data_IF_991354206522
#
_entry.id   IF_991354206522
#
_cell.length_a   1.000
_cell.length_b   1.000
_cell.length_c   1.000
_cell.angle_alpha   90.00
_cell.angle_beta   90.00
_cell.angle_gamma   90.00
#
_symmetry.space_group_name_H-M   'P 1'
#
loop_
_entity.id
_entity.type
_entity.pdbx_description
1 polymer ?
#
# COMPACT_ATOMS: atom_id res chain seq x y z
N UNK A 1 -34.56 14.93 1.25
CA UNK A 1 -33.94 13.55 0.78
C UNK A 1 -34.26 12.88 2.41
N UNK A 2 -34.35 11.66 2.47
CA UNK A 2 -34.50 10.88 3.82
C UNK A 2 -32.78 10.13 4.61
N UNK A 3 -32.53 10.62 5.68
CA UNK A 3 -31.87 10.55 6.02
C UNK A 3 -31.54 8.93 6.45
N UNK A 4 -30.62 8.29 6.61
CA UNK A 4 -30.62 6.58 6.91
C UNK A 4 -30.77 6.17 8.24
N UNK A 5 -31.49 7.41 9.57
CA UNK A 5 -31.28 7.36 10.74
C UNK A 5 -30.27 6.85 11.43
N UNK A 6 -29.14 6.31 11.12
CA UNK A 6 -28.06 6.28 11.47
C UNK A 6 -27.18 7.46 12.18
N UNK A 7 -26.33 7.15 12.88
CA UNK A 7 -25.32 8.30 13.45
C UNK A 7 -24.86 9.29 13.13
N UNK A 8 -24.17 10.68 12.35
CA UNK A 8 -23.97 11.48 12.01
C UNK A 8 -22.26 10.70 12.31
N UNK A 9 -21.28 10.95 10.74
CA UNK A 9 -20.07 10.27 10.81
C UNK A 9 -19.05 11.81 10.74
N UNK A 10 -18.45 12.02 11.48
CA UNK A 10 -17.24 13.14 11.74
C UNK A 10 -16.41 12.79 10.80
N UNK A 11 -16.46 13.69 10.27
CA UNK A 11 -15.04 14.09 8.86
C UNK A 11 -13.50 13.53 9.78
N UNK A 12 -13.23 14.05 11.02
CA UNK A 12 -12.16 14.11 12.05
C UNK A 12 -11.61 12.13 11.69
N UNK A 13 -13.29 11.86 12.32
CA UNK A 13 -13.03 10.02 12.76
C UNK A 13 -12.50 9.21 11.23
N UNK A 14 -13.29 9.70 9.83
CA UNK A 14 -12.38 9.19 9.10
C UNK A 14 -11.03 9.49 8.47
N UNK A 15 -11.05 8.04 7.54
CA UNK A 15 -9.49 8.30 6.93
C UNK A 15 -9.62 9.37 6.06
N UNK A 16 -8.21 9.97 6.47
CA UNK A 16 -8.14 11.25 5.09
C UNK A 16 -8.49 10.73 3.43
N UNK A 17 -7.71 9.58 3.51
CA UNK A 17 -8.26 8.68 1.83
C UNK A 17 -9.31 8.48 1.67
N UNK A 18 -10.16 8.43 2.99
CA UNK A 18 -11.83 8.08 2.28
C UNK A 18 -12.65 9.67 1.99
N UNK A 19 -12.42 10.69 1.99
CA UNK A 19 -12.73 11.95 2.27
C UNK A 19 -11.61 12.96 0.81
N UNK A 20 -12.44 13.55 0.52
CA UNK A 20 -12.13 14.30 -0.67
C UNK A 20 -12.53 15.70 -0.22
N UNK A 21 -12.18 16.95 -0.05
CA UNK A 21 -11.92 17.90 0.44
C UNK A 21 -11.36 19.23 -0.48
N UNK A 22 -11.14 18.58 -1.65
CA UNK A 22 -10.62 19.57 -2.60
C UNK A 22 -10.95 21.33 -2.94
N UNK A 23 -10.52 22.27 -2.95
CA UNK A 23 -10.70 23.10 -2.88
C UNK A 23 -11.73 23.01 -4.95
N UNK A 24 -12.36 23.45 -4.86
CA UNK A 24 -13.30 23.62 -6.19
C UNK A 24 -13.99 22.55 -6.83
N UNK A 25 -13.60 21.65 -6.27
CA UNK A 25 -14.59 19.96 -6.25
C UNK A 25 -15.57 20.00 -5.85
N UNK A 26 -16.55 19.03 -6.39
CA UNK A 26 -17.30 18.31 -5.54
C UNK A 26 -16.62 17.40 -4.09
N UNK A 27 -17.16 17.82 -3.14
CA UNK A 27 -16.78 16.86 -1.70
C UNK A 27 -17.66 15.56 -1.97
N UNK A 28 -16.29 14.50 -2.23
CA UNK A 28 -16.34 13.19 -2.33
C UNK A 28 -16.26 11.93 -1.28
N UNK A 29 -16.62 11.46 -0.67
CA UNK A 29 -16.24 10.35 0.33
C UNK A 29 -16.63 8.98 -0.47
N UNK A 30 -15.87 8.26 0.72
CA UNK A 30 -15.73 6.52 0.62
C UNK A 30 -17.33 6.25 1.32
N UNK A 31 -17.95 5.61 1.06
CA UNK A 31 -19.32 4.94 1.91
C UNK A 31 -19.13 4.15 2.64
N UNK A 32 -19.05 3.73 4.07
CA UNK A 32 -18.54 2.94 4.83
C UNK A 32 -19.06 1.76 4.98
N UNK A 33 -20.23 1.08 3.89
CA UNK A 33 -20.90 0.11 3.69
C UNK A 33 -20.60 -0.17 2.60
N UNK A 34 -20.43 0.06 1.48
CA UNK A 34 -20.02 -0.33 0.07
C UNK A 34 -18.80 -0.26 -0.24
N UNK A 35 -17.78 0.58 0.06
CA UNK A 35 -16.52 1.05 -0.40
C UNK A 35 -16.51 2.10 -1.27
N UNK A 36 -17.76 2.22 -2.18
CA UNK A 36 -17.24 3.02 -3.25
C UNK A 36 -17.31 4.44 -3.17
N UNK A 37 -16.85 5.19 -3.78
CA UNK A 37 -16.96 6.41 -3.76
C UNK A 37 -18.04 7.40 -4.05
N UNK A 38 -18.83 8.02 -3.67
CA UNK A 38 -20.11 8.85 -3.48
C UNK A 38 -19.78 10.31 -3.03
N UNK A 39 -21.00 11.45 -3.92
CA UNK A 39 -20.23 12.77 -3.86
C UNK A 39 -21.65 12.89 -2.81
N UNK A 40 -20.89 14.18 -2.24
CA UNK A 40 -22.02 14.67 -0.56
C UNK A 40 -23.03 15.15 -1.54
N UNK A 41 -23.93 15.19 -1.03
CA UNK A 41 -25.03 16.45 -1.21
C UNK A 41 -25.92 16.88 0.02
N UNK A 42 -25.52 18.22 0.64
CA UNK A 42 -26.24 19.10 2.23
C UNK A 42 -25.75 17.72 2.63
N UNK A 43 -24.51 17.92 3.01
CA UNK A 43 -23.54 16.46 4.10
C UNK A 43 -23.95 15.25 4.10
N UNK A 44 -24.84 14.93 3.20
CA UNK A 44 -25.10 13.13 3.06
C UNK A 44 -24.26 12.66 2.37
N UNK A 45 -23.99 11.15 2.18
CA UNK A 45 -23.77 10.66 1.21
C UNK A 45 -25.01 10.36 0.26
N UNK A 46 -24.92 10.57 -1.41
CA UNK A 46 -25.70 10.79 -2.01
C UNK A 46 -26.09 9.26 -2.28
N UNK A 47 -27.95 8.72 -2.34
CA UNK A 47 -28.33 7.53 -2.05
C UNK A 47 -27.71 6.94 -3.08
N UNK A 48 -27.17 5.62 -3.05
CA UNK A 48 -27.16 4.58 -4.40
C UNK A 48 -26.88 3.16 -3.56
N UNK A 49 -27.01 2.04 -4.63
CA UNK A 49 -26.87 0.89 -4.52
C UNK A 49 -25.67 0.33 -4.26
N UNK A 50 -25.88 -0.68 -3.29
CA UNK A 50 -24.62 -1.68 -3.12
C UNK A 50 -23.41 -2.10 -4.14
N UNK A 51 -24.08 -2.13 -5.09
CA UNK A 51 -23.14 -2.26 -6.14
C UNK A 51 -23.02 -4.08 -6.40
N UNK A 52 -23.73 -4.69 -5.15
CA UNK A 52 -23.79 -6.32 -5.58
C UNK A 52 -24.36 -6.96 -7.24
N UNK A 53 -24.01 -7.87 -7.32
CA UNK A 53 -24.69 -8.44 -8.73
C UNK A 53 -26.50 -8.88 -8.15
N UNK A 54 -27.02 -8.33 -8.87
CA UNK A 54 -28.21 -8.80 -8.52
C UNK A 54 -28.91 -10.67 -9.39
N UNK A 55 -29.06 -11.92 -8.69
CA UNK A 55 -29.03 -12.30 -9.45
C UNK A 55 -30.33 -12.20 -10.35
N UNK A 56 -30.07 -12.44 -11.50
CA UNK A 56 -31.44 -11.81 -12.65
C UNK A 56 -32.11 -13.39 -12.54
N UNK A 57 -33.30 -13.20 -12.28
CA UNK A 57 -33.86 -14.23 -11.98
C UNK A 57 -35.27 -14.42 -13.55
N UNK A 58 -34.99 -13.15 -13.98
CA UNK A 58 -35.68 -13.04 -15.41
C UNK A 58 -35.09 -12.70 -16.71
N UNK A 59 -35.52 -12.91 -17.81
CA UNK A 59 -35.00 -12.27 -19.13
C UNK A 59 -35.15 -11.03 -18.83
N UNK A 60 -33.96 -9.88 -18.79
CA UNK A 60 -33.43 -8.69 -19.81
C UNK A 60 -34.12 -8.45 -20.76
N UNK A 61 -34.91 -6.86 -20.99
CA UNK A 61 -35.30 -6.57 -22.62
C UNK A 61 -34.27 -5.43 -22.74
N UNK A 62 -33.80 -5.10 -23.94
CA UNK A 62 -32.89 -3.87 -24.16
C UNK A 62 -33.38 -2.60 -23.87
N UNK A 63 -33.22 -1.95 -22.98
CA UNK A 63 -33.46 -0.54 -22.35
C UNK A 63 -34.25 -0.52 -20.61
N UNK A 64 -33.79 -2.25 -19.99
CA UNK A 64 -34.27 -2.10 -18.71
C UNK A 64 -33.23 -1.62 -17.98
N UNK A 65 -33.01 -1.24 -17.25
CA UNK A 65 -32.36 -0.66 -16.11
C UNK A 65 -31.52 -1.79 -15.23
N UNK A 66 -30.29 -1.41 -15.71
CA UNK A 66 -29.65 -2.75 -14.91
C UNK A 66 -29.90 -2.63 -13.17
N UNK A 67 -29.86 -3.88 -12.74
CA UNK A 67 -30.42 -4.34 -11.67
C UNK A 67 -29.78 -3.78 -10.50
N UNK A 68 -29.52 -2.73 -10.20
CA UNK A 68 -28.69 -2.33 -9.20
C UNK A 68 -28.87 -2.88 -8.10
N UNK A 69 -28.20 -3.64 -6.96
CA UNK A 69 -28.63 -3.84 -6.13
C UNK A 69 -29.13 -3.74 -5.09
N UNK A 70 -29.40 -4.15 -3.92
CA UNK A 70 -30.35 -3.32 -2.68
C UNK A 70 -30.02 -1.75 -2.68
N UNK A 71 -30.67 -0.77 -2.15
CA UNK A 71 -30.19 0.37 -1.37
C UNK A 71 -29.40 -0.16 -0.56
N UNK A 72 -28.37 0.82 -0.76
CA UNK A 72 -27.23 0.62 0.43
C UNK A 72 -27.38 1.19 1.54
N UNK A 73 -27.14 0.37 3.10
CA UNK A 73 -27.52 1.04 4.54
C UNK A 73 -26.54 2.68 4.27
N UNK A 74 -25.62 3.02 3.74
CA UNK A 74 -25.13 3.87 4.04
C UNK A 74 -25.50 4.97 3.70
N UNK A 75 -26.36 4.57 2.26
CA UNK A 75 -27.33 5.42 1.51
C UNK A 75 -27.70 6.76 2.24
N UNK A 76 -27.20 8.09 1.72
CA UNK A 76 -28.13 8.85 2.99
C UNK A 76 -27.19 8.77 4.22
N UNK A 77 -26.20 8.53 4.39
CA UNK A 77 -25.56 8.84 5.86
C UNK A 77 -25.13 10.17 6.05
N UNK A 78 -25.19 10.67 6.99
CA UNK A 78 -24.78 12.12 7.45
C UNK A 78 -23.72 12.39 7.95
N UNK A 79 -22.44 13.16 7.41
CA UNK A 79 -21.55 13.48 7.57
C UNK A 79 -21.16 14.57 7.66
N UNK A 80 -20.49 15.17 8.97
CA UNK A 80 -20.37 16.40 9.95
C UNK A 80 -18.71 16.57 8.98
N UNK A 81 -18.21 17.86 8.26
CA UNK A 81 -17.30 17.91 8.39
C UNK A 81 -17.03 19.07 9.32
N UNK A 82 -16.21 18.61 10.30
CA UNK A 82 -15.96 19.04 11.61
C UNK A 82 -13.96 19.46 11.58
N UNK A 83 -13.19 19.74 10.18
CA UNK A 83 -12.24 20.17 10.22
C UNK A 83 -11.74 20.75 8.54
N UNK A 84 -10.81 21.90 8.78
CA UNK A 84 -10.39 22.39 7.91
C UNK A 84 -10.10 21.82 6.95
N UNK A 85 -10.05 22.47 5.45
CA UNK A 85 -9.48 21.83 3.86
C UNK A 85 -7.98 21.80 4.78
N UNK A 86 -7.05 22.30 5.30
CA UNK A 86 -5.82 22.65 5.89
C UNK A 86 -5.54 21.68 6.28
N UNK A 87 -6.31 21.41 7.32
CA UNK A 87 -6.47 20.45 8.60
C UNK A 87 -6.33 19.22 7.69
N UNK A 88 -7.18 18.49 6.65
CA UNK A 88 -7.97 17.57 5.96
C UNK A 88 -6.12 17.19 5.06
N UNK A 89 -5.76 18.36 4.46
CA UNK A 89 -4.76 18.40 3.64
C UNK A 89 -3.29 18.11 4.54
N UNK A 90 -2.76 18.86 5.59
CA UNK A 90 -1.79 18.26 6.15
C UNK A 90 -2.14 16.46 6.94
N UNK A 91 -3.22 16.30 7.50
CA UNK A 91 -3.64 14.72 7.68
C UNK A 91 -3.56 14.22 6.63
N UNK A 92 -3.51 14.10 5.49
CA UNK A 92 -3.44 13.03 3.99
C UNK A 92 -1.63 13.39 3.47
N UNK A 93 -1.05 14.57 3.71
CA UNK A 93 0.42 14.50 3.89
C UNK A 93 1.26 13.51 4.59
N UNK A 94 0.63 14.20 6.08
CA UNK A 94 0.64 13.19 6.95
C UNK A 94 1.35 11.56 6.79
N UNK A 95 -0.26 11.15 6.53
CA UNK A 95 -0.52 9.72 6.17
C UNK A 95 0.19 9.00 5.22
N UNK A 96 0.36 9.75 4.16
CA UNK A 96 1.70 9.64 3.08
C UNK A 96 2.80 9.65 3.14
N UNK A 97 3.30 10.26 4.20
CA UNK A 97 4.99 10.33 4.39
C UNK A 97 5.24 9.24 5.31
N UNK A 98 4.28 8.63 6.32
CA UNK A 98 4.66 7.46 6.85
C UNK A 98 4.75 6.19 6.48
N UNK A 99 3.60 6.66 4.92
CA UNK A 99 3.85 4.89 4.34
C UNK A 99 4.91 5.13 3.73
N UNK A 100 5.34 6.42 2.91
CA UNK A 100 6.65 6.28 2.38
C UNK A 100 7.91 5.79 2.95
N UNK A 101 8.05 6.39 4.31
CA UNK A 101 8.88 6.28 5.10
C UNK A 101 9.39 4.71 5.80
N UNK A 102 7.57 3.53 5.95
CA UNK A 102 8.11 2.25 6.10
C UNK A 102 8.79 1.75 4.72
N UNK A 103 7.78 1.82 3.45
CA UNK A 103 8.72 1.35 2.47
C UNK A 103 9.73 1.73 2.49
N UNK A 104 10.65 2.87 2.43
CA UNK A 104 11.61 3.25 2.58
C UNK A 104 13.07 2.22 3.37
N UNK A 105 12.07 2.06 4.52
CA UNK A 105 12.86 1.61 5.76
C UNK A 105 12.85 -0.09 5.12
N UNK A 106 11.70 -0.49 4.96
CA UNK A 106 12.06 -1.96 4.09
C UNK A 106 12.63 -2.59 3.21
N UNK A 107 13.22 -1.07 2.14
CA UNK A 107 14.21 -1.27 1.29
C UNK A 107 15.42 -1.59 1.88
N UNK A 108 15.66 -0.32 2.54
CA UNK A 108 16.74 -0.06 3.74
C UNK A 108 17.28 -1.83 4.08
N UNK A 109 16.02 -2.07 4.83
CA UNK A 109 16.56 -3.26 5.47
C UNK A 109 16.80 -4.46 4.63
N UNK A 110 17.12 -4.86 3.72
CA UNK A 110 17.73 -6.11 2.66
C UNK A 110 19.02 -5.87 2.82
N UNK A 111 19.89 -6.26 4.15
CA UNK A 111 21.52 -5.70 3.78
C UNK A 111 22.17 -7.24 3.25
N UNK A 112 22.69 -6.88 2.97
CA UNK A 112 23.30 -7.71 1.10
C UNK A 112 24.02 -8.76 2.55
N UNK A 113 24.36 -8.82 3.31
CA UNK A 113 25.03 -9.26 4.55
C UNK A 113 24.86 -11.11 5.01
N UNK A 114 23.50 -11.81 4.47
CA UNK A 114 23.97 -12.90 4.83
C UNK A 114 24.64 -13.87 3.18
N UNK A 115 24.91 -13.23 2.43
CA UNK A 115 26.11 -14.13 0.80
C UNK A 115 27.17 -13.71 1.50
N UNK A 116 27.44 -12.80 1.94
CA UNK A 116 29.38 -12.21 2.10
C UNK A 116 29.85 -13.21 3.46
N UNK A 117 28.72 -13.30 4.52
CA UNK A 117 28.80 -14.38 5.95
C UNK A 117 28.92 -15.74 5.30
N UNK A 118 28.46 -16.44 4.72
CA UNK A 118 28.47 -17.20 3.75
C UNK A 118 29.61 -17.25 2.79
N UNK A 119 30.22 -16.76 1.93
CA UNK A 119 30.97 -17.18 1.28
C UNK A 119 32.63 -16.99 2.03
N UNK A 120 32.44 -15.94 2.66
CA UNK A 120 33.70 -15.95 4.10
C UNK A 120 33.91 -17.09 4.78
N UNK A 121 33.04 -17.65 5.03
CA UNK A 121 32.99 -19.26 5.71
C UNK A 121 33.40 -20.47 4.67
N UNK A 122 33.00 -20.25 3.24
CA UNK A 122 32.88 -20.76 2.61
C UNK A 122 34.54 -21.30 2.23
N UNK A 123 35.19 -19.87 2.15
CA UNK A 123 36.52 -19.69 1.62
C UNK A 123 37.55 -20.26 3.15
N UNK A 124 36.84 -19.55 4.12
CA UNK A 124 37.61 -20.45 5.17
C UNK A 124 37.81 -21.88 5.19
N UNK A 125 36.67 -22.51 5.24
CA UNK A 125 36.46 -24.30 5.02
C UNK A 125 37.36 -24.73 4.09
N UNK A 126 37.31 -23.95 2.81
CA UNK A 126 38.04 -24.36 1.80
C UNK A 126 39.61 -24.48 1.77
N UNK A 127 39.86 -22.99 2.51
CA UNK A 127 41.24 -23.07 3.01
C UNK A 127 41.78 -24.50 3.96
N UNK A 128 40.82 -24.72 4.66
CA UNK A 128 41.24 -25.32 5.50
C UNK A 128 41.06 -26.92 5.02
N UNK A 129 40.83 -27.45 4.09
CA UNK A 129 40.82 -28.70 3.75
C UNK A 129 41.30 -29.02 2.14
N UNK A 130 41.87 -27.52 1.59
CA UNK A 130 42.59 -27.73 -0.07
C UNK A 130 43.83 -27.74 0.76
N UNK A 131 44.63 -28.85 0.09
CA UNK A 131 46.69 -28.53 0.61
C UNK A 131 47.21 -27.54 -0.13
N UNK A 132 47.13 -27.28 -1.46
CA UNK A 132 47.42 -26.44 -2.31
C UNK A 132 47.44 -25.04 -1.53
N UNK A 133 45.96 -24.41 -1.30
CA UNK A 133 45.40 -23.32 -0.72
C UNK A 133 46.33 -22.92 0.84
N UNK A 134 46.01 -24.25 1.52
CA UNK A 134 46.61 -23.83 2.64
C UNK A 134 48.41 -23.85 2.65
N UNK A 135 49.10 -24.66 1.46
CA UNK A 135 50.48 -24.54 0.80
C UNK A 135 50.64 -22.58 0.16
N UNK A 136 49.35 -21.85 0.32
CA UNK A 136 49.61 -20.70 0.26
C UNK A 136 49.39 -20.48 -1.87
N UNK A 137 49.30 -21.88 -2.35
CA UNK A 137 48.91 -21.44 -3.63
C UNK A 137 47.74 -21.94 -3.93
N UNK A 138 46.75 -20.63 -4.60
CA UNK A 138 45.18 -20.61 -4.89
C UNK A 138 45.07 -21.41 -6.26
N UNK A 139 43.95 -22.32 -5.54
CA UNK A 139 43.32 -23.31 -6.70
C UNK A 139 41.96 -22.14 -7.08
N UNK A 140 41.61 -23.19 -8.36
CA UNK A 140 40.96 -22.32 -9.28
C UNK A 140 39.53 -22.01 -8.24
N UNK A 141 38.96 -23.30 -7.45
CA UNK A 141 38.21 -23.06 -6.34
C UNK A 141 38.23 -21.76 -5.64
N UNK A 142 39.39 -21.68 -4.56
CA UNK A 142 39.69 -20.43 -3.68
C UNK A 142 39.66 -19.83 -4.69
N UNK A 143 39.91 -19.25 -5.94
CA UNK A 143 39.77 -18.11 -6.71
C UNK A 143 38.71 -17.99 -6.68
N UNK A 144 37.52 -18.83 -7.00
CA UNK A 144 36.19 -18.40 -7.33
C UNK A 144 35.51 -17.71 -6.42
N UNK A 145 35.73 -18.21 -4.78
CA UNK A 145 35.21 -17.77 -3.64
C UNK A 145 36.05 -16.27 -3.54
N UNK A 146 37.10 -16.17 -3.66
CA UNK A 146 37.49 -14.96 -3.28
C UNK A 146 37.35 -13.89 -4.21
N UNK A 147 37.01 -14.30 -6.20
CA UNK A 147 36.02 -13.25 -6.43
C UNK A 147 34.83 -12.35 -6.65
N UNK A 148 34.13 -13.69 -6.26
CA UNK A 148 32.53 -13.15 -5.59
C UNK A 148 32.64 -12.60 -4.38
N UNK A 149 33.62 -12.76 -3.73
CA UNK A 149 33.36 -12.19 -2.16
C UNK A 149 33.74 -10.44 -2.73
N UNK A 150 34.88 -10.39 -3.55
CA UNK A 150 35.25 -8.92 -4.16
C UNK A 150 34.53 -8.23 -4.95
N UNK A 151 33.84 -9.07 -6.07
CA UNK A 151 32.94 -8.09 -6.58
C UNK A 151 31.74 -8.00 -5.80
N UNK A 152 31.22 -8.22 -4.78
CA UNK A 152 29.64 -8.03 -3.99
C UNK A 152 30.30 -6.62 -3.08
N UNK A 153 31.24 -7.21 -2.39
CA UNK A 153 32.19 -5.65 -1.58
C UNK A 153 31.93 -4.32 -2.70
N UNK A 154 32.28 -4.26 -4.21
CA UNK A 154 32.89 -3.38 -5.54
C UNK A 154 30.99 -2.87 -5.34
N UNK A 155 30.26 -4.05 -5.30
CA UNK A 155 28.74 -3.53 -5.83
C UNK A 155 28.17 -2.75 -4.60
N UNK A 156 28.38 -3.32 -3.31
CA UNK A 156 27.80 -2.96 -1.57
C UNK A 156 28.79 -1.04 -2.08
N UNK A 157 30.07 -1.11 -2.29
CA UNK A 157 30.47 -0.23 -2.40
C UNK A 157 29.76 1.06 -3.52
N UNK A 158 29.95 1.03 -4.75
CA UNK A 158 29.22 1.31 -5.70
C UNK A 158 27.28 2.08 -6.09
N UNK A 159 27.07 1.31 -4.36
CA UNK A 159 25.91 1.47 -4.26
C UNK A 159 25.58 2.20 -2.96
N UNK A 160 26.52 2.56 -2.25
CA UNK A 160 26.87 3.71 -1.34
C UNK A 160 27.39 4.65 -1.48
N UNK A 161 27.86 4.94 -2.48
CA UNK A 161 28.68 6.30 -3.05
C UNK A 161 27.54 7.10 -3.73
#
# INVERSE_FOLDING_TARGET
MRHNRRAPILASQMRPEHLSLRENEPRLVVCPDCHTWRSLKRSMIKPHRDGLPVETTQPRYPGDKPAGGRRCPGSAQRIIIDLTVEDWTERLLTAEFTTASRRTAQLAAAPATPIYGQLRTALRDHHASCAPCRSGAACEAGRGLAARMTGLAHDHLARTA
#
